data_IF_043517640380
#
_entry.id   IF_043517640380
#
_cell.length_a   1.000
_cell.length_b   1.000
_cell.length_c   1.000
_cell.angle_alpha   90.00
_cell.angle_beta   90.00
_cell.angle_gamma   90.00
#
_symmetry.space_group_name_H-M   'P 1'
#
loop_
_entity.id
_entity.type
_entity.pdbx_description
1 polymer ?
#
# COMPACT_ATOMS: atom_id res chain seq x y z
N UNK A 1 18.27 4.72 -8.61
CA UNK A 1 18.05 3.75 -8.12
C UNK A 1 17.38 2.55 -8.99
N UNK A 2 17.71 1.79 -9.72
CA UNK A 2 16.87 1.42 -10.59
C UNK A 2 15.37 0.83 -9.67
N UNK A 3 14.40 0.32 -9.89
CA UNK A 3 13.07 0.37 -9.12
C UNK A 3 12.92 -1.25 -8.74
N UNK A 4 13.45 -2.01 -7.49
CA UNK A 4 12.93 -3.17 -7.48
C UNK A 4 12.20 -4.19 -8.27
N UNK A 5 12.20 -5.14 -9.24
CA UNK A 5 11.71 -5.64 -10.19
C UNK A 5 10.43 -6.38 -9.67
N UNK A 6 10.45 -6.56 -8.21
CA UNK A 6 9.29 -7.20 -7.26
C UNK A 6 9.89 -8.77 -7.36
N UNK A 7 10.75 -9.04 -7.99
CA UNK A 7 10.84 -10.96 -8.23
C UNK A 7 11.40 -11.47 -6.91
N UNK A 8 12.73 -10.64 -6.14
CA UNK A 8 13.11 -11.57 -5.46
C UNK A 8 13.54 -10.47 -4.37
N UNK A 9 13.71 -11.22 -2.93
CA UNK A 9 13.94 -10.47 -1.51
C UNK A 9 15.08 -9.44 -1.50
N UNK A 10 16.05 -9.89 -2.44
CA UNK A 10 17.57 -9.18 -2.63
C UNK A 10 17.67 -8.28 -3.48
N UNK A 11 16.50 -8.08 -4.17
CA UNK A 11 16.34 -6.36 -4.32
C UNK A 11 15.73 -5.20 -3.74
N UNK A 12 15.39 -5.34 -2.47
CA UNK A 12 15.47 -4.64 -1.21
C UNK A 12 16.07 -4.43 -0.34
N UNK A 13 15.80 -3.10 0.23
CA UNK A 13 16.74 -3.13 1.53
C UNK A 13 15.84 -2.73 2.69
N UNK A 14 15.86 -3.26 3.77
CA UNK A 14 14.71 -2.99 4.98
C UNK A 14 15.47 -1.50 5.72
N UNK A 15 16.64 -1.23 5.49
CA UNK A 15 16.88 -0.18 6.01
C UNK A 15 16.24 1.30 5.19
N UNK A 16 16.10 0.73 3.76
CA UNK A 16 15.25 1.73 3.32
C UNK A 16 13.75 2.17 3.61
N UNK A 17 13.21 1.46 4.24
CA UNK A 17 12.01 1.31 4.18
C UNK A 17 11.88 2.24 5.41
N UNK A 18 12.48 2.45 6.52
CA UNK A 18 12.10 3.35 7.59
C UNK A 18 12.77 5.17 7.04
N UNK A 19 13.86 4.66 6.03
CA UNK A 19 13.67 6.24 5.20
C UNK A 19 12.58 6.35 4.39
N UNK A 20 11.95 6.04 3.79
CA UNK A 20 11.12 6.23 3.10
C UNK A 20 9.64 6.12 3.90
N UNK A 21 9.40 5.53 4.85
CA UNK A 21 8.49 6.10 5.74
C UNK A 21 8.43 7.82 6.38
N UNK A 22 9.93 7.81 6.52
CA UNK A 22 10.63 9.29 7.02
C UNK A 22 10.13 10.45 5.97
N UNK A 23 10.11 9.96 4.77
CA UNK A 23 9.69 10.62 3.39
C UNK A 23 8.44 10.74 3.42
N UNK A 24 7.53 9.98 3.55
CA UNK A 24 6.28 9.75 3.55
C UNK A 24 5.56 10.91 4.34
N UNK A 25 6.31 10.51 5.77
CA UNK A 25 5.91 11.55 7.43
C UNK A 25 6.10 12.73 6.35
N UNK A 26 7.43 13.67 5.85
CA UNK A 26 7.68 14.82 5.82
C UNK A 26 6.63 14.74 4.14
N UNK A 27 5.76 14.55 3.32
CA UNK A 27 5.21 14.47 2.17
C UNK A 27 3.90 14.99 3.40
N UNK A 28 3.20 14.22 4.00
CA UNK A 28 1.84 14.36 4.72
C UNK A 28 1.83 15.60 5.33
N UNK A 29 2.84 15.69 6.31
CA UNK A 29 3.13 16.70 7.10
C UNK A 29 3.08 17.82 5.98
N UNK A 30 3.57 18.14 5.08
CA UNK A 30 3.96 19.27 3.89
C UNK A 30 2.66 19.62 3.57
N UNK A 31 1.62 18.89 3.55
CA UNK A 31 -0.04 18.61 2.65
C UNK A 31 -0.63 19.64 4.04
N UNK A 32 -0.62 19.39 5.49
CA UNK A 32 -1.59 20.36 6.30
C UNK A 32 -2.89 19.56 6.44
N UNK A 33 -3.79 20.47 6.06
CA UNK A 33 -4.95 19.81 6.67
C UNK A 33 -5.65 18.93 5.42
N UNK A 34 -4.85 18.82 4.30
CA UNK A 34 -5.46 17.67 3.38
C UNK A 34 -4.61 16.50 3.82
N UNK A 35 -3.86 15.97 4.23
CA UNK A 35 -3.54 14.58 5.11
C UNK A 35 -4.60 14.25 5.42
N UNK A 36 -5.61 14.84 6.15
CA UNK A 36 -6.85 13.84 6.23
C UNK A 36 -7.45 13.36 5.37
N UNK A 37 -7.29 14.08 4.23
CA UNK A 37 -8.00 13.05 3.39
C UNK A 37 -7.01 12.21 2.14
N UNK A 38 -5.64 11.83 2.46
CA UNK A 38 -5.08 10.96 2.20
C UNK A 38 -4.26 9.86 3.11
N UNK A 39 -4.80 8.34 2.49
CA UNK A 39 -3.82 7.45 3.36
C UNK A 39 -2.45 6.98 2.73
N UNK A 40 -1.63 6.47 3.35
CA UNK A 40 -0.86 5.60 2.64
C UNK A 40 -0.85 4.37 2.63
N UNK A 41 -0.67 3.80 1.62
CA UNK A 41 -1.13 2.47 1.10
C UNK A 41 0.21 1.75 0.47
N UNK A 42 0.15 0.48 -0.12
CA UNK A 42 0.97 0.18 -0.55
C UNK A 42 2.40 -0.66 0.28
N UNK A 43 3.24 -0.65 0.26
CA UNK A 43 4.85 -1.98 0.36
C UNK A 43 5.29 -0.90 1.63
N UNK A 44 5.09 0.33 2.23
CA UNK A 44 5.19 0.94 3.49
C UNK A 44 4.06 -0.13 4.43
N UNK A 45 2.83 0.07 4.04
CA UNK A 45 2.00 -0.42 5.25
C UNK A 45 2.38 -1.44 6.28
N UNK A 46 2.75 -2.59 6.10
CA UNK A 46 2.82 -3.97 6.53
C UNK A 46 4.24 -3.45 7.76
N UNK A 47 5.15 -2.72 7.62
CA UNK A 47 5.88 -2.54 8.73
C UNK A 47 5.47 -1.46 9.58
N UNK A 48 4.38 -0.57 8.69
CA UNK A 48 3.65 0.25 9.64
C UNK A 48 2.65 0.11 10.93
N UNK A 49 2.19 -0.99 10.59
CA UNK A 49 0.85 -1.67 11.12
C UNK A 49 1.83 -2.89 12.07
N UNK A 50 2.70 -3.40 11.85
CA UNK A 50 3.36 -4.25 13.14
C UNK A 50 4.93 -3.77 13.35
N UNK A 51 5.12 -2.23 13.87
CA UNK A 51 5.69 -1.86 14.39
C UNK A 51 6.61 -2.50 15.43
N UNK A 52 6.40 -3.56 16.16
CA UNK A 52 6.71 -4.31 17.08
C UNK A 52 7.19 -5.61 16.48
N UNK A 53 8.27 -6.38 16.54
CA UNK A 53 8.30 -7.70 16.26
C UNK A 53 8.42 -8.97 17.11
N UNK A 54 8.02 -9.68 17.11
CA UNK A 54 8.61 -10.80 17.81
C UNK A 54 9.66 -11.20 17.81
N UNK A 55 10.04 -11.97 18.73
CA UNK A 55 11.69 -12.13 18.20
C UNK A 55 12.04 -13.29 17.47
N UNK A 56 12.72 -12.98 16.48
CA UNK A 56 13.11 -13.98 15.50
C UNK A 56 12.26 -13.82 14.51
N UNK A 57 11.24 -12.51 14.20
CA UNK A 57 10.81 -12.26 12.83
C UNK A 57 11.70 -11.04 12.42
N UNK A 58 11.89 -11.36 10.73
CA UNK A 58 11.98 -10.53 9.68
C UNK A 58 11.75 -9.49 10.01
N UNK A 59 12.28 -7.99 9.45
CA UNK A 59 11.74 -6.50 8.99
C UNK A 59 10.81 -6.90 7.90
N UNK A 60 10.00 -6.44 7.61
CA UNK A 60 9.47 -6.37 6.48
C UNK A 60 10.40 -5.89 5.35
N UNK A 61 10.48 -6.41 4.18
CA UNK A 61 11.14 -5.74 2.90
C UNK A 61 10.95 -4.32 2.71
N UNK A 62 10.18 -3.55 3.27
CA UNK A 62 9.75 -2.73 2.18
C UNK A 62 9.16 -2.36 0.81
N UNK A 63 9.10 -1.02 0.07
CA UNK A 63 9.32 -0.54 -0.69
C UNK A 63 10.20 0.21 -1.56
N UNK A 64 10.02 0.43 -2.63
CA UNK A 64 11.27 1.62 -3.17
C UNK A 64 10.19 2.25 -3.53
N UNK A 65 8.66 2.58 -3.26
CA UNK A 65 7.88 3.90 -3.77
C UNK A 65 6.84 4.11 -2.61
N UNK A 66 6.46 5.22 -2.51
CA UNK A 66 5.84 5.47 -1.63
C UNK A 66 4.28 5.92 -2.18
N UNK A 67 3.29 5.14 -2.00
CA UNK A 67 1.92 4.88 -2.44
C UNK A 67 1.11 5.59 -1.26
N UNK A 68 0.51 6.95 -2.13
CA UNK A 68 -0.55 7.78 -1.68
C UNK A 68 -1.88 7.52 -2.09
N UNK A 69 -3.23 7.19 -1.45
CA UNK A 69 -4.18 7.06 -1.47
C UNK A 69 -5.70 8.30 -1.11
N UNK A 70 -6.19 8.87 -2.26
CA UNK A 70 -6.52 9.99 -2.01
C UNK A 70 -8.16 9.57 -1.93
N UNK A 71 -8.76 10.24 -0.82
CA UNK A 71 -10.20 9.71 -0.60
C UNK A 71 -11.18 10.43 -1.45
N UNK A 72 -12.31 9.58 -1.59
CA UNK A 72 -13.64 10.07 -1.91
C UNK A 72 -13.75 11.98 -2.36
N UNK A 73 -14.08 12.50 -0.51
CA UNK A 73 -14.03 13.63 -0.82
C UNK A 73 -13.12 14.85 -1.60
N UNK A 74 -11.79 14.09 -1.46
CA UNK A 74 -11.01 14.98 -1.68
C UNK A 74 -11.14 15.64 -3.84
N UNK A 75 -10.90 13.72 -4.03
CA UNK A 75 -11.49 13.49 -5.42
C UNK A 75 -12.55 14.17 -6.39
N UNK A 76 -13.63 14.52 -5.50
CA UNK A 76 -14.43 14.74 -6.10
C UNK A 76 -15.02 16.52 -5.92
N UNK A 77 -14.60 16.34 -4.97
CA UNK A 77 -14.61 18.00 -4.04
C UNK A 77 -14.04 19.60 -4.46
N UNK A 78 -12.56 19.09 -4.99
CA UNK A 78 -12.01 20.40 -4.99
C UNK A 78 -10.55 19.99 -5.98
N UNK A 79 -10.98 20.68 -7.34
CA UNK A 79 -9.83 20.95 -7.90
C UNK A 79 -8.68 21.62 -7.37
N UNK A 80 -9.05 23.05 -6.55
CA UNK A 80 -7.63 23.71 -6.17
C UNK A 80 -6.98 22.50 -5.31
N UNK A 81 -7.87 21.51 -4.32
CA UNK A 81 -7.00 20.49 -4.12
C UNK A 81 -5.55 20.23 -4.33
N UNK A 82 -6.18 19.42 -5.89
CA UNK A 82 -5.23 19.12 -6.77
C UNK A 82 -3.90 19.46 -6.89
N UNK A 83 -4.00 21.21 -7.39
CA UNK A 83 -3.19 22.42 -7.38
C UNK A 83 -1.66 22.52 -6.63
N UNK A 84 -2.80 22.84 -5.00
CA UNK A 84 -2.07 22.50 -4.03
C UNK A 84 -0.71 21.71 -3.33
N UNK A 85 -1.33 20.07 -3.69
CA UNK A 85 -0.76 18.71 -3.90
C UNK A 85 0.67 19.08 -4.18
N UNK A 86 0.38 19.74 -5.57
CA UNK A 86 1.55 19.50 -6.54
C UNK A 86 2.17 20.59 -6.62
N UNK A 87 1.77 21.68 -6.29
CA UNK A 87 2.64 22.60 -4.94
C UNK A 87 3.96 22.37 -4.43
N UNK A 88 2.98 21.60 -3.55
CA UNK A 88 3.67 21.06 -2.40
C UNK A 88 4.71 20.06 -2.56
N UNK A 89 4.51 19.27 -3.43
CA UNK A 89 5.58 18.27 -4.36
C UNK A 89 6.65 19.12 -4.81
N UNK A 90 6.27 19.60 -5.85
CA UNK A 90 7.18 20.94 -6.61
C UNK A 90 8.35 21.65 -5.48
N UNK A 91 7.49 21.98 -4.29
CA UNK A 91 7.92 22.38 -3.48
C UNK A 91 9.62 21.75 -2.67
N UNK A 92 8.99 20.56 -2.68
CA UNK A 92 9.97 19.52 -1.90
C UNK A 92 11.10 18.78 -2.79
N UNK A 93 10.82 19.33 -4.35
CA UNK A 93 11.47 19.09 -5.25
C UNK A 93 11.23 17.29 -6.32
N UNK A 94 10.18 17.39 -5.93
CA UNK A 94 9.58 16.22 -6.40
C UNK A 94 9.44 16.76 -8.07
N UNK A 95 9.64 16.47 -9.48
CA UNK A 95 9.30 16.36 -11.02
C UNK A 95 7.94 15.70 -11.87
N UNK A 96 7.25 15.62 -12.61
CA UNK A 96 6.51 14.56 -12.71
C UNK A 96 7.42 13.64 -13.60
N UNK A 97 6.87 12.42 -13.27
CA UNK A 97 7.24 11.12 -14.12
C UNK A 97 7.08 10.60 -15.34
N UNK A 98 7.10 9.46 -15.34
CA UNK A 98 6.95 8.87 -17.16
C UNK A 98 5.29 8.96 -17.37
N UNK A 99 4.27 8.67 -16.13
CA UNK A 99 3.12 8.53 -16.09
C UNK A 99 2.28 9.79 -14.91
N UNK A 100 1.29 10.02 -15.16
CA UNK A 100 0.84 11.38 -15.02
C UNK A 100 0.71 11.32 -13.41
N UNK A 101 0.72 10.36 -12.88
CA UNK A 101 -0.17 10.16 -11.43
C UNK A 101 1.40 9.26 -11.07
N UNK A 102 2.73 9.48 -10.94
CA UNK A 102 4.04 9.26 -10.40
C UNK A 102 4.90 10.62 -11.08
N UNK A 103 5.44 10.99 -9.39
CA UNK A 103 6.09 12.06 -9.44
C UNK A 103 7.30 11.51 -8.56
N UNK A 104 8.94 12.26 -9.32
CA UNK A 104 9.84 11.43 -9.31
C UNK A 104 10.97 12.42 -8.47
N UNK A 105 11.66 12.66 -7.29
CA UNK A 105 13.14 13.02 -6.75
C UNK A 105 14.28 12.37 -6.88
N UNK A 106 15.42 13.20 -7.79
CA UNK A 106 15.97 12.46 -7.81
C UNK A 106 17.21 12.72 -7.09
N UNK A 107 17.13 13.50 -6.55
CA UNK A 107 18.62 14.04 -4.97
C UNK A 107 17.67 12.99 -3.66
N UNK A 108 19.11 13.11 -3.05
CA UNK A 108 18.75 12.03 -2.15
C UNK A 108 18.81 10.36 -2.23
N UNK A 109 18.13 9.88 -1.81
CA UNK A 109 18.04 8.14 -1.98
C UNK A 109 17.24 7.87 -3.33
N UNK A 110 16.62 9.09 -3.86
CA UNK A 110 15.81 8.96 -5.48
C UNK A 110 14.32 8.24 -4.99
N UNK A 111 13.34 9.10 -5.30
CA UNK A 111 11.91 8.86 -4.43
C UNK A 111 11.29 8.64 -5.68
N UNK A 112 9.94 7.86 -5.47
CA UNK A 112 9.20 7.95 -6.39
C UNK A 112 7.46 8.04 -5.52
N UNK A 113 7.02 8.52 -5.72
CA UNK A 113 5.63 8.40 -5.32
C UNK A 113 4.72 8.55 -6.03
N UNK A 114 3.58 7.57 -5.99
CA UNK A 114 2.78 7.30 -6.74
C UNK A 114 0.74 7.83 -5.69
N UNK A 115 0.36 8.71 -6.91
CA UNK A 115 -1.28 8.91 -6.40
C UNK A 115 -2.11 7.30 -6.86
N UNK A 116 -3.36 7.26 -6.29
CA UNK A 116 -4.12 6.80 -6.39
C UNK A 116 -5.56 7.20 -5.94
N UNK A 117 -6.86 6.76 -6.46
CA UNK A 117 -8.10 7.43 -5.70
C UNK A 117 -9.18 5.85 -5.91
N UNK A 118 -9.92 6.01 -5.27
CA UNK A 118 -11.24 5.00 -5.57
C UNK A 118 -11.60 5.15 -6.68
N UNK A 119 -12.00 3.69 -7.68
CA UNK A 119 -12.71 4.08 -8.69
C UNK A 119 -14.06 4.06 -8.50
N UNK A 120 -14.73 4.27 -9.87
CA UNK A 120 -15.89 4.44 -9.36
C UNK A 120 -17.17 5.41 -10.69
N UNK A 121 -18.16 5.30 -10.97
CA UNK A 121 -18.67 5.53 -12.28
C UNK A 121 -18.10 6.66 -13.38
N UNK A 122 -17.79 7.68 -12.59
CA UNK A 122 -16.97 8.34 -13.57
C UNK A 122 -15.08 8.11 -13.86
N UNK A 123 -14.65 6.87 -12.92
CA UNK A 123 -13.26 6.46 -12.35
C UNK A 123 -13.34 5.41 -12.56
N UNK A 124 -13.09 4.61 -13.52
CA UNK A 124 -13.20 3.22 -13.70
C UNK A 124 -11.76 2.66 -13.33
N UNK A 125 -11.66 1.91 -12.60
CA UNK A 125 -10.31 0.90 -12.39
C UNK A 125 -9.46 0.92 -13.53
N UNK A 126 -7.94 1.28 -12.94
CA UNK A 126 -7.33 0.83 -13.92
C UNK A 126 -7.03 1.93 -15.02
N UNK A 127 -7.54 3.26 -14.91
CA UNK A 127 -7.86 4.28 -14.95
C UNK A 127 -7.20 5.52 -14.52
N UNK A 128 -6.30 6.72 -15.21
CA UNK A 128 -6.12 7.15 -14.72
C UNK A 128 -7.48 8.92 -14.49
N UNK A 129 -7.21 9.19 -13.37
CA UNK A 129 -8.15 10.04 -13.44
C UNK A 129 -7.66 11.05 -13.31
N UNK A 130 -7.92 12.35 -13.59
CA UNK A 130 -7.62 14.00 -13.62
C UNK A 130 -8.63 14.42 -13.28
N UNK A 131 -9.00 15.38 -12.18
CA UNK A 131 -9.92 16.30 -11.80
C UNK A 131 -10.41 17.39 -12.88
N UNK A 132 -11.28 17.35 -13.85
CA UNK A 132 -11.66 18.31 -14.72
C UNK A 132 -12.36 19.66 -14.41
N UNK A 133 -12.34 21.05 -14.03
CA UNK A 133 -13.85 21.56 -14.41
C UNK A 133 -14.90 21.60 -14.99
N UNK A 134 -15.75 20.47 -14.59
CA UNK A 134 -16.76 20.06 -15.65
C UNK A 134 -17.78 21.54 -15.73
N UNK A 135 -17.69 22.50 -15.40
CA UNK A 135 -18.48 23.52 -15.29
C UNK A 135 -17.70 24.47 -16.41
N UNK A 136 -16.98 24.39 -17.21
CA UNK A 136 -16.32 25.33 -17.99
C UNK A 136 -15.98 25.21 -19.25
N UNK A 137 -17.55 25.10 -20.16
CA UNK A 137 -18.16 24.86 -21.23
C UNK A 137 -17.14 25.21 -22.42
N UNK A 138 -15.82 26.64 -22.05
CA UNK A 138 -15.45 26.81 -23.27
C UNK A 138 -13.65 26.07 -23.45
N UNK A 139 -13.69 24.87 -22.39
CA UNK A 139 -12.41 23.67 -22.61
C UNK A 139 -11.43 24.72 -22.68
N UNK A 140 -10.83 25.96 -23.13
CA UNK A 140 -9.64 26.79 -22.93
C UNK A 140 -8.72 27.15 -21.54
N UNK A 141 -9.18 26.30 -20.31
CA UNK A 141 -8.46 26.62 -19.06
C UNK A 141 -8.34 25.46 -18.62
N UNK A 142 -6.76 24.68 -18.36
CA UNK A 142 -6.87 23.46 -17.65
C UNK A 142 -6.45 24.12 -16.40
N UNK A 143 -7.46 24.62 -15.95
CA UNK A 143 -7.25 24.85 -14.50
C UNK A 143 -7.49 23.81 -13.73
N UNK A 144 -6.18 23.05 -13.35
CA UNK A 144 -5.90 21.98 -12.39
C UNK A 144 -4.39 21.09 -12.69
N UNK A 145 -3.50 21.13 -11.66
CA UNK A 145 -2.30 21.23 -12.05
C UNK A 145 -2.42 19.92 -13.06
N UNK A 146 -1.30 19.22 -12.98
CA UNK A 146 -0.56 18.08 -13.66
C UNK A 146 -1.27 16.76 -12.98
N UNK A 147 -0.95 16.96 -11.48
CA UNK A 147 -1.46 15.76 -10.50
C UNK A 147 -2.38 15.03 -11.03
N UNK A 148 -2.64 13.65 -11.24
CA UNK A 148 -3.37 12.31 -11.28
C UNK A 148 -3.19 11.92 -10.58
N UNK A 149 -4.56 10.87 -10.80
CA UNK A 149 -4.55 9.52 -9.87
C UNK A 149 -5.13 8.15 -10.80
N UNK A 150 -4.35 7.18 -9.84
CA UNK A 150 -5.07 5.93 -10.99
C UNK A 150 -6.20 5.65 -9.67
N UNK A 151 -6.97 4.97 -11.00
CA UNK A 151 -8.03 4.71 -9.86
C UNK A 151 -8.11 3.09 -9.85
N UNK A 152 -8.18 2.54 -8.57
CA UNK A 152 -8.03 1.68 -7.68
C UNK A 152 -9.06 1.11 -7.40
N UNK A 153 -9.96 -0.44 -7.62
CA UNK A 153 -11.04 -1.47 -7.35
C UNK A 153 -11.44 -0.94 -5.77
N UNK A 154 -10.38 -1.41 -5.30
CA UNK A 154 -9.99 -1.58 -3.81
C UNK A 154 -10.13 -0.08 -3.27
N UNK A 155 -9.74 0.59 -3.70
CA UNK A 155 -9.31 2.71 -3.34
C UNK A 155 -10.50 3.02 -2.33
N UNK A 156 -11.92 2.71 -2.22
CA UNK A 156 -12.80 2.61 -1.29
C UNK A 156 -12.48 2.31 -0.10
N UNK A 157 -12.21 1.03 -0.27
CA UNK A 157 -11.44 0.22 1.24
C UNK A 157 -10.78 0.66 1.67
N UNK A 158 -9.38 1.04 0.97
CA UNK A 158 -8.16 1.42 0.98
C UNK A 158 -8.44 2.84 2.04
N UNK A 159 -9.22 3.85 1.57
CA UNK A 159 -9.28 5.00 2.48
C UNK A 159 -10.92 4.95 3.12
N UNK A 160 -11.39 3.81 4.08
CA UNK A 160 -12.04 3.73 5.07
C UNK A 160 -11.99 2.61 5.84
N UNK A 161 -11.02 1.65 5.56
CA UNK A 161 -10.43 0.40 6.33
C UNK A 161 -9.15 1.02 6.36
N UNK A 162 -8.59 1.50 7.55
CA UNK A 162 -7.51 2.80 7.88
C UNK A 162 -7.28 2.49 9.51
N UNK A 163 -5.77 2.57 9.68
CA UNK A 163 -5.18 2.91 10.81
C UNK A 163 -4.50 4.12 10.99
N UNK A 164 -4.75 4.89 12.33
CA UNK A 164 -3.40 5.51 12.68
C UNK A 164 -2.47 5.49 13.16
N UNK A 165 -1.52 5.39 13.19
CA UNK A 165 -0.09 4.95 13.24
C UNK A 165 0.38 6.34 14.18
N UNK A 166 0.99 6.15 15.15
CA UNK A 166 1.28 7.22 15.94
C UNK A 166 2.90 6.54 15.80
N UNK A 167 4.32 7.97 15.26
CA UNK A 167 5.22 7.18 15.02
C UNK A 167 6.06 8.80 15.53
N UNK A 168 7.58 8.65 16.07
CA UNK A 168 8.97 9.03 15.93
C UNK A 168 9.42 9.51 14.22
N UNK A 169 9.34 10.19 13.91
CA UNK A 169 10.48 10.41 12.71
C UNK A 169 11.37 11.18 12.66
N UNK A 170 12.61 10.29 11.61
CA UNK A 170 13.83 11.63 11.62
C UNK A 170 13.45 11.96 10.22
N UNK A 171 13.32 12.97 10.58
CA UNK A 171 13.06 13.96 8.75
C UNK A 171 13.85 14.05 7.90
N UNK A 172 13.84 14.04 6.50
CA UNK A 172 14.95 14.32 6.22
C UNK A 172 15.60 15.15 5.75
N UNK A 173 16.64 15.39 4.96
CA UNK A 173 17.33 16.78 4.74
C UNK A 173 17.64 17.66 6.21
N UNK A 174 18.18 17.05 7.21
CA UNK A 174 18.00 17.48 8.48
C UNK A 174 17.01 18.20 9.25
N UNK A 175 15.87 17.91 9.00
CA UNK A 175 14.47 19.01 9.11
C UNK A 175 14.32 18.32 10.73
N UNK A 176 15.13 17.81 11.47
CA UNK A 176 14.68 17.09 12.70
C UNK A 176 14.00 16.00 12.90
N UNK A 177 13.05 16.05 14.16
CA UNK A 177 12.42 15.03 14.45
C UNK A 177 11.13 15.31 15.07
N UNK A 178 10.00 14.76 14.53
CA UNK A 178 8.71 14.89 14.41
C UNK A 178 8.22 13.48 15.11
N UNK A 179 7.12 13.74 16.41
CA UNK A 179 6.23 13.13 16.46
C UNK A 179 4.83 13.48 15.86
N UNK A 180 4.21 12.12 14.76
CA UNK A 180 3.19 12.61 14.04
C UNK A 180 2.34 11.45 14.07
N UNK A 181 1.03 11.56 13.35
CA UNK A 181 0.41 10.53 13.13
C UNK A 181 0.23 10.56 11.53
N UNK A 182 0.68 8.85 11.01
CA UNK A 182 0.02 8.36 9.99
C UNK A 182 -0.99 7.98 9.20
N UNK A 183 -1.91 8.64 8.78
CA UNK A 183 -3.44 7.32 8.18
C UNK A 183 -2.85 6.41 7.11
N UNK A 184 -2.55 5.75 7.66
CA UNK A 184 -2.36 4.36 6.70
C UNK A 184 -3.71 3.29 6.39
N UNK A 185 -3.82 2.31 5.32
CA UNK A 185 -4.96 1.57 5.27
C UNK A 185 -4.59 0.38 6.00
N UNK A 186 -6.03 -0.07 6.29
CA UNK A 186 -5.76 -1.26 7.32
C UNK A 186 -5.46 -2.51 6.87
N UNK A 187 -5.36 -3.45 7.68
CA UNK A 187 -5.24 -4.97 7.07
C UNK A 187 -5.83 -5.69 6.22
N UNK A 188 -7.35 -5.14 6.22
CA UNK A 188 -8.31 -6.01 5.28
C UNK A 188 -7.95 -5.57 3.81
N UNK A 189 -8.31 -3.94 3.97
CA UNK A 189 -7.94 -3.36 2.37
C UNK A 189 -6.63 -3.33 2.25
N UNK A 190 -5.25 -3.72 3.10
CA UNK A 190 -4.23 -4.57 2.04
C UNK A 190 -4.60 -5.53 1.63
N UNK A 191 -4.67 -6.58 2.49
CA UNK A 191 -5.10 -7.75 2.41
C UNK A 191 -5.74 -7.92 0.50
N UNK A 192 -7.01 -7.48 0.85
CA UNK A 192 -7.37 -7.15 -0.31
C UNK A 192 -7.26 -6.82 -1.47
N UNK A 193 -6.26 -5.65 -1.33
CA UNK A 193 -5.64 -5.10 -2.83
C UNK A 193 -4.26 -5.84 -3.07
N UNK A 194 -3.96 -6.46 -2.44
CA UNK A 194 -2.71 -7.05 -2.65
C UNK A 194 -3.17 -8.94 -3.61
N UNK A 195 -4.07 -9.17 -2.67
CA UNK A 195 -4.68 -10.49 -3.37
C UNK A 195 -4.84 -9.89 -5.05
N UNK A 196 -5.67 -8.81 -5.13
CA UNK A 196 -5.99 -8.55 -6.37
C UNK A 196 -4.71 -8.18 -7.35
N UNK A 197 -4.00 -7.71 -6.75
CA UNK A 197 -2.72 -7.46 -7.48
C UNK A 197 -1.68 -8.98 -8.23
N UNK A 198 -2.24 -9.68 -7.05
CA UNK A 198 -1.20 -11.09 -7.07
C UNK A 198 -1.86 -12.10 -8.15
N UNK A 199 -3.59 -11.77 -8.46
CA UNK A 199 -4.00 -12.44 -9.40
C UNK A 199 -4.02 -11.75 -11.00
N UNK A 200 -3.69 -10.16 -10.78
CA UNK A 200 -3.76 -8.87 -12.21
C UNK A 200 -2.59 -9.52 -12.47
N UNK A 201 -1.45 -9.35 -11.96
CA UNK A 201 0.13 -9.36 -11.98
C UNK A 201 1.43 -10.44 -11.55
N UNK A 202 2.29 -10.57 -12.64
CA UNK A 202 3.38 -10.95 -12.26
C UNK A 202 4.85 -9.86 -11.57
N UNK A 203 4.27 -9.96 -10.40
CA UNK A 203 4.86 -9.34 -8.90
C UNK A 203 5.00 -10.31 -7.73
N UNK A 204 5.52 -11.38 -7.75
CA UNK A 204 5.26 -12.18 -6.59
C UNK A 204 5.79 -11.49 -5.03
N UNK A 205 6.34 -10.42 -5.07
CA UNK A 205 6.32 -9.89 -3.95
C UNK A 205 4.89 -9.37 -3.27
N UNK A 206 3.66 -9.38 -3.72
CA UNK A 206 2.40 -8.90 -3.42
C UNK A 206 1.76 -10.23 -2.42
N UNK A 207 2.66 -11.50 -2.87
CA UNK A 207 2.37 -12.96 -2.08
C UNK A 207 2.96 -13.25 -0.71
N UNK A 208 4.43 -12.33 -0.71
CA UNK A 208 5.26 -12.20 0.75
C UNK A 208 4.23 -11.41 1.55
N UNK A 209 3.84 -10.28 0.79
CA UNK A 209 2.93 -9.08 1.49
C UNK A 209 2.34 -9.70 2.22
N UNK A 210 1.42 -10.75 1.92
CA UNK A 210 0.45 -11.22 2.18
C UNK A 210 0.27 -11.76 3.32
N UNK A 211 1.47 -12.82 3.04
CA UNK A 211 2.08 -13.80 4.06
C UNK A 211 2.76 -12.87 5.41
N UNK A 212 3.26 -12.11 4.73
CA UNK A 212 4.17 -11.61 6.34
C UNK A 212 3.69 -10.57 7.03
N UNK A 213 2.65 -10.03 6.55
CA UNK A 213 1.32 -9.38 7.65
C UNK A 213 0.50 -10.17 8.02
N UNK A 214 0.42 -11.75 7.83
CA UNK A 214 -0.37 -12.65 8.61
C UNK A 214 0.20 -12.97 9.58
N UNK A 215 1.35 -13.78 9.36
CA UNK A 215 2.50 -14.49 9.89
C UNK A 215 3.33 -13.35 11.16
N UNK A 216 3.03 -12.67 10.99
CA UNK A 216 3.87 -11.37 11.67
C UNK A 216 2.87 -10.53 12.53
N UNK A 217 2.18 -11.00 12.35
CA UNK A 217 1.19 -9.97 12.96
C UNK A 217 1.49 -10.72 15.02
N UNK A 218 1.06 -9.45 15.96
CA UNK A 218 1.81 -9.75 16.95
C UNK A 218 0.72 -10.90 17.84
N UNK A 219 1.03 -12.46 18.19
CA UNK A 219 0.63 -13.12 18.43
C UNK A 219 0.45 -14.35 17.46
N UNK A 220 0.39 -13.64 16.30
CA UNK A 220 0.51 -14.57 14.96
C UNK A 220 -0.73 -15.02 14.01
N UNK A 221 -0.73 -16.08 13.09
CA UNK A 221 -1.79 -15.77 11.85
C UNK A 221 -3.57 -16.09 12.57
N UNK A 222 -3.64 -16.65 13.89
CA UNK A 222 -4.72 -17.12 14.60
C UNK A 222 -5.36 -15.79 15.05
N UNK A 223 -4.11 -14.93 15.48
CA UNK A 223 -4.89 -13.92 16.61
C UNK A 223 -4.88 -12.19 15.27
N UNK A 224 -3.69 -12.66 14.46
CA UNK A 224 -4.44 -11.78 13.18
C UNK A 224 -5.50 -11.82 12.61
N UNK A 225 -6.07 -12.80 12.28
CA UNK A 225 -7.57 -13.43 12.07
C UNK A 225 -8.54 -12.91 13.05
N UNK A 226 -8.30 -13.03 14.28
CA UNK A 226 -9.44 -12.62 15.57
C UNK A 226 -9.35 -10.83 15.16
N UNK A 227 -8.45 -10.52 15.40
CA UNK A 227 -8.10 -8.74 15.11
C UNK A 227 -8.81 -8.11 13.69
N UNK A 228 -8.42 -9.02 12.82
CA UNK A 228 -8.92 -8.28 11.56
C UNK A 228 -10.30 -8.47 11.46
N UNK A 229 -11.38 -9.66 12.11
CA UNK A 229 -12.36 -9.78 12.13
C UNK A 229 -13.67 -8.83 13.06
N UNK A 230 -12.87 -8.57 13.87
CA UNK A 230 -13.07 -6.88 14.84
C UNK A 230 -13.37 -5.49 13.88
N UNK A 231 -12.77 -5.86 12.40
CA UNK A 231 -13.22 -4.52 12.05
C UNK A 231 -14.84 -4.17 11.29
N UNK A 232 -15.26 -3.34 11.42
CA UNK A 232 -16.44 -2.82 10.10
C UNK A 232 -16.17 -3.37 8.59
N UNK A 233 -15.30 -2.73 8.24
CA UNK A 233 -14.67 -3.83 7.08
C UNK A 233 -15.15 -5.25 6.71
N UNK A 234 -15.15 -6.21 7.93
CA UNK A 234 -15.05 -7.75 7.68
C UNK A 234 -16.12 -7.94 7.05
N UNK A 235 -17.32 -7.56 7.39
CA UNK A 235 -18.64 -8.01 6.67
C UNK A 235 -18.89 -7.32 5.18
N UNK A 236 -17.83 -6.65 4.53
CA UNK A 236 -17.95 -6.04 3.50
C UNK A 236 -18.16 -7.51 2.51
N UNK A 237 -18.97 -7.53 1.33
CA UNK A 237 -18.82 -8.55 0.60
C UNK A 237 -17.29 -8.52 -0.22
N UNK A 238 -16.59 -7.48 -1.07
CA UNK A 238 -15.24 -7.40 -1.51
C UNK A 238 -14.30 -8.07 -0.19
N UNK A 239 -14.27 -7.82 1.13
CA UNK A 239 -13.59 -8.52 1.58
C UNK A 239 -13.41 -9.90 1.95
N UNK A 240 -15.26 -10.64 1.86
CA UNK A 240 -15.37 -12.09 1.62
C UNK A 240 -14.85 -13.17 0.11
N UNK A 241 -14.78 -11.89 -0.80
CA UNK A 241 -14.09 -11.99 -2.03
C UNK A 241 -12.42 -12.34 -2.25
N UNK A 242 -12.33 -11.44 -1.29
CA UNK A 242 -11.01 -11.40 -1.06
C UNK A 242 -10.20 -11.81 -0.26
N UNK A 243 -10.60 -12.66 1.23
CA UNK A 243 -10.51 -13.86 1.93
C UNK A 243 -10.48 -15.04 1.12
N UNK A 244 -11.87 -15.39 0.52
CA UNK A 244 -11.78 -16.67 -0.53
C UNK A 244 -10.62 -16.72 -1.28
N UNK A 245 -10.53 -15.60 -1.68
CA UNK A 245 -9.20 -15.26 -3.18
C UNK A 245 -8.11 -15.70 -2.04
N UNK A 246 -8.12 -15.52 -1.45
CA UNK A 246 -6.49 -15.57 -0.29
C UNK A 246 -6.18 -17.15 0.01
N UNK A 247 -7.61 -17.67 0.67
CA UNK A 247 -7.66 -18.99 0.87
C UNK A 247 -6.96 -20.08 -0.12
N UNK A 248 -7.98 -19.76 -1.48
CA UNK A 248 -7.55 -20.28 -2.79
C UNK A 248 -6.11 -20.47 -2.96
N UNK A 249 -5.87 -19.08 -3.26
CA UNK A 249 -4.41 -18.83 -3.30
C UNK A 249 -3.02 -19.69 -3.20
N UNK A 250 -3.49 -19.80 -1.77
CA UNK A 250 -2.39 -20.64 -1.05
C UNK A 250 -3.01 -22.00 -0.26
N UNK A 251 -4.22 -22.59 -0.88
CA UNK A 251 -4.81 -23.79 -0.54
C UNK A 251 -3.62 -24.90 -0.59
N UNK A 252 -2.60 -24.87 -1.31
CA UNK A 252 -1.97 -26.41 -1.77
C UNK A 252 -0.42 -25.09 -2.07
N UNK A 253 0.66 -26.33 -2.09
CA UNK A 253 2.29 -26.07 -2.72
C UNK A 253 2.28 -25.42 -3.98
N UNK A 254 1.07 -25.88 -4.81
CA UNK A 254 1.62 -25.86 -5.99
C UNK A 254 0.41 -24.66 -6.51
N UNK A 255 -0.32 -23.80 -5.44
CA UNK A 255 -1.17 -22.58 -5.93
C UNK A 255 0.13 -21.40 -6.48
N UNK A 256 -0.58 -20.69 -6.74
CA UNK A 256 0.19 -19.10 -7.10
C UNK A 256 0.42 -18.53 -5.76
N UNK A 257 -0.40 -18.39 -4.77
CA UNK A 257 0.19 -17.57 -3.60
C UNK A 257 1.66 -18.02 -3.29
N UNK A 258 1.74 -19.86 -2.66
CA UNK A 258 2.44 -20.48 -2.15
C UNK A 258 3.67 -20.17 -2.98
N UNK A 259 3.59 -20.39 -4.05
CA UNK A 259 4.82 -20.03 -5.67
C UNK A 259 5.39 -19.06 -5.45
N UNK A 260 4.41 -17.99 -5.62
CA UNK A 260 4.66 -16.57 -5.69
C UNK A 260 6.03 -16.15 -4.75
N UNK A 261 5.40 -16.42 -3.11
CA UNK A 261 5.93 -16.04 -1.95
C UNK A 261 7.53 -16.92 -1.70
N UNK A 262 7.60 -18.25 -2.04
CA UNK A 262 9.02 -19.13 -2.37
C UNK A 262 9.44 -18.27 -2.87
N UNK A 263 8.86 -17.82 -4.72
CA UNK A 263 9.89 -17.21 -5.62
C UNK A 263 10.76 -16.21 -5.02
N UNK A 264 9.68 -15.44 -4.63
CA UNK A 264 10.44 -13.98 -3.70
C UNK A 264 11.33 -13.78 -2.66
N UNK A 265 11.63 -15.12 -1.98
CA UNK A 265 12.19 -15.29 -0.49
C UNK A 265 13.14 -16.24 -0.67
N UNK A 266 12.90 -17.03 -1.53
CA UNK A 266 13.88 -17.88 -1.95
C UNK A 266 15.75 -17.25 -2.30
N UNK A 267 16.63 -17.82 -1.46
CA UNK A 267 17.99 -17.59 -1.97
C UNK A 267 18.77 -18.32 -2.27
N UNK A 268 17.65 -19.62 -2.55
CA UNK A 268 18.45 -20.90 -3.26
C UNK A 268 17.31 -21.64 -3.78
N UNK A 269 16.95 -22.20 -5.34
CA UNK A 269 15.61 -22.91 -5.49
C UNK A 269 15.63 -24.09 -4.04
N UNK A 270 16.39 -24.96 -3.84
CA UNK A 270 16.24 -25.63 -3.16
C UNK A 270 15.37 -25.19 -1.82
N UNK A 271 15.77 -23.93 -1.43
CA UNK A 271 14.46 -23.52 0.13
C UNK A 271 12.96 -23.38 -0.53
N UNK A 272 12.48 -23.45 -2.03
CA UNK A 272 11.63 -23.31 -2.28
C UNK A 272 10.38 -24.10 -1.78
N UNK A 273 10.45 -25.44 -1.66
CA UNK A 273 9.58 -26.23 -1.06
C UNK A 273 9.08 -26.27 0.26
N UNK A 274 10.43 -25.63 0.78
CA UNK A 274 10.07 -25.58 2.55
C UNK A 274 9.32 -24.26 2.57
N UNK A 275 9.86 -22.96 1.74
CA UNK A 275 8.71 -21.93 1.91
C UNK A 275 7.60 -21.41 1.53
N UNK A 276 7.39 -22.78 0.34
CA UNK A 276 6.08 -22.82 -0.30
C UNK A 276 4.97 -23.30 1.39
N UNK A 277 5.34 -24.42 1.78
CA UNK A 277 5.28 -25.02 3.29
C UNK A 277 4.68 -24.45 4.35
N UNK A 278 5.53 -23.38 4.52
CA UNK A 278 5.75 -22.15 5.33
C UNK A 278 4.19 -21.38 5.01
N UNK A 279 4.07 -20.97 3.48
CA UNK A 279 3.36 -20.11 3.43
C UNK A 279 1.82 -20.59 3.42
N UNK A 280 2.05 -21.84 2.66
CA UNK A 280 0.49 -22.75 2.88
C UNK A 280 0.43 -22.58 4.51
N UNK A 281 1.15 -22.83 5.61
CA UNK A 281 0.59 -23.36 6.79
C UNK A 281 0.37 -21.67 7.66
N UNK A 282 0.97 -20.95 7.38
CA UNK A 282 0.36 -19.43 7.73
C UNK A 282 -1.04 -18.71 7.64
N UNK A 283 -1.07 -18.88 6.15
CA UNK A 283 -2.21 -18.71 5.58
C UNK A 283 -3.62 -19.70 6.06
N UNK A 284 -2.84 -21.20 6.07
CA UNK A 284 -4.48 -22.38 6.38
C UNK A 284 -4.48 -21.60 8.44
N UNK A 285 -3.92 -21.29 8.98
CA UNK A 285 -3.78 -21.27 10.55
C UNK A 285 -5.02 -19.64 10.39
N UNK A 286 -4.30 -19.16 9.70
CA UNK A 286 -5.16 -17.27 9.71
C UNK A 286 -6.85 -17.81 9.04
N UNK A 287 -6.93 -18.86 8.47
CA UNK A 287 -8.19 -18.51 7.44
C UNK A 287 -9.20 -19.53 8.36
N UNK A 288 -8.30 -20.93 8.88
CA UNK A 288 -9.20 -21.48 9.80
C UNK A 288 -9.64 -20.45 11.41
N UNK A 289 -8.88 -19.31 11.34
CA UNK A 289 -9.44 -18.88 12.74
C UNK A 289 -10.17 -17.79 12.33
N UNK A 290 -10.28 -17.30 10.80
CA UNK A 290 -11.37 -16.35 10.76
C UNK A 290 -13.25 -17.23 11.02
N UNK A 291 -13.99 -16.07 11.74
CA UNK A 291 -15.27 -16.49 12.15
C UNK A 291 -15.66 -16.61 10.54
N UNK A 292 -16.83 -17.32 10.94
CA UNK A 292 -17.91 -17.80 10.13
C UNK A 292 -18.89 -16.93 9.56
N UNK A 293 -18.74 -16.59 8.12
CA UNK A 293 -19.25 -15.34 7.62
C UNK A 293 -21.00 -15.46 7.62
N UNK A 294 -21.59 -15.38 8.36
CA UNK A 294 -23.05 -15.03 8.41
C UNK A 294 -23.59 -14.11 7.60
#
# INVERSE_FOLDING_TARGET
MNEPDGQHVAGYDPDLADQLAAEAADIVRSLGFMAAHIVLIGGLVPGLLVPVLDPGVEPHVGTADIDLCLSVALVEGDTEAYERIETILKGLGFQEGDVSFRWLRHDGIGLTVEFFCPAGEQRPAGRVFRPSHSDNPTGKHNFGGRLSALALEAGELLTTDIEVVSRTFVLPQNKGTIDMELRVTGPLAFLMAKIDALRGRDKPKDAYDIVWLVESWPGGPAVAAASFAQRPAYHRPEVTVALDSIRDAFAATDRIGARSYARFVATDIRDEPQLERRAVGAIAEFVAALPDSN
#
